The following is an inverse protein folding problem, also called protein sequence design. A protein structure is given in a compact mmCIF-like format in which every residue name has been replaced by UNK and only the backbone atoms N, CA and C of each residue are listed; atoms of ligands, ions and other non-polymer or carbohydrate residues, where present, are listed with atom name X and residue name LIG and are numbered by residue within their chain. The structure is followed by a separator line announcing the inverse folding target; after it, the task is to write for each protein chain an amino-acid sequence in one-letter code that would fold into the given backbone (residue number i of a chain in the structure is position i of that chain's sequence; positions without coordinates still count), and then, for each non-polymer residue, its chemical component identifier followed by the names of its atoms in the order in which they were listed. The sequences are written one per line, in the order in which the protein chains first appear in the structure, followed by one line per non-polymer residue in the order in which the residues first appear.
data_IF_495797911076
#
_entry.id   IF_495797911076
#
_cell.length_a   1.000
_cell.length_b   1.000
_cell.length_c   1.000
_cell.angle_alpha   90.00
_cell.angle_beta   90.00
_cell.angle_gamma   90.00
#
_symmetry.space_group_name_H-M   'P 1'
#
loop_
_entity.id
_entity.type
_entity.pdbx_description
1 polymer ?
#
# COMPACT_ATOMS: atom_id res chain seq x y z
N UNK A 1 14.52 9.05 -51.50
CA UNK A 1 13.66 7.92 -50.95
C UNK A 1 15.28 7.69 -49.92
N UNK A 2 15.02 6.91 -48.81
CA UNK A 2 15.01 6.06 -47.76
C UNK A 2 14.88 5.95 -46.22
N UNK A 3 13.66 5.47 -46.33
CA UNK A 3 12.83 5.56 -45.17
C UNK A 3 13.61 4.50 -43.56
N UNK A 4 13.71 5.37 -43.06
CA UNK A 4 14.41 4.75 -41.42
C UNK A 4 12.92 4.10 -40.75
N UNK A 5 11.92 3.11 -41.16
CA UNK A 5 10.87 2.53 -40.34
C UNK A 5 11.58 1.96 -39.13
N UNK A 6 11.90 2.60 -38.06
CA UNK A 6 11.64 1.96 -36.74
C UNK A 6 10.44 1.69 -35.83
N UNK A 7 9.93 0.92 -36.33
CA UNK A 7 8.56 0.50 -35.97
C UNK A 7 8.49 -0.11 -35.10
N UNK A 8 8.84 0.76 -33.53
CA UNK A 8 7.77 0.11 -32.57
C UNK A 8 7.04 1.42 -31.70
N UNK A 9 5.54 1.00 -32.74
CA UNK A 9 4.67 2.27 -31.96
C UNK A 9 4.62 1.43 -30.26
N UNK A 10 5.21 2.70 -29.53
CA UNK A 10 4.27 2.16 -28.26
C UNK A 10 3.22 2.16 -28.19
N UNK A 11 2.57 0.99 -27.48
CA UNK A 11 0.81 1.63 -27.72
C UNK A 11 0.88 2.55 -26.67
N UNK A 12 0.18 3.37 -27.26
CA UNK A 12 -0.67 4.54 -25.93
C UNK A 12 -1.48 3.70 -25.37
N UNK A 13 -1.43 3.73 -23.92
CA UNK A 13 -2.19 3.71 -22.80
C UNK A 13 -3.52 4.11 -23.10
N UNK A 14 -5.11 3.92 -23.58
CA UNK A 14 -5.72 4.58 -24.05
C UNK A 14 -6.77 4.32 -23.06
N UNK A 15 -7.32 5.55 -21.58
CA UNK A 15 -8.23 5.58 -20.94
C UNK A 15 -9.20 6.05 -21.07
N UNK A 16 -10.41 5.65 -20.59
CA UNK A 16 -11.72 5.96 -20.99
C UNK A 16 -12.17 6.45 -19.18
N UNK A 17 -12.94 7.63 -19.51
CA UNK A 17 -14.27 7.34 -18.31
C UNK A 17 -15.34 7.58 -18.34
N UNK A 18 -16.72 7.00 -17.40
CA UNK A 18 -17.83 7.45 -17.45
C UNK A 18 -17.79 8.96 -17.43
N UNK A 19 -19.12 9.48 -17.00
CA UNK A 19 -19.97 10.74 -16.15
C UNK A 19 -19.54 11.41 -15.03
N UNK A 20 -19.00 10.23 -14.27
CA UNK A 20 -18.86 10.79 -12.62
C UNK A 20 -17.01 10.51 -12.88
N UNK A 21 -16.28 10.91 -13.95
CA UNK A 21 -14.66 10.47 -14.14
C UNK A 21 -14.74 9.60 -13.48
N UNK A 22 -15.18 8.45 -13.56
CA UNK A 22 -14.69 6.94 -13.28
C UNK A 22 -13.83 6.28 -14.14
N UNK A 23 -12.76 5.52 -14.00
CA UNK A 23 -11.96 4.88 -14.86
C UNK A 23 -12.90 3.14 -15.64
N UNK A 24 -13.62 3.39 -16.76
CA UNK A 24 -13.97 3.16 -17.78
C UNK A 24 -13.53 2.31 -18.78
N UNK A 25 -12.99 0.95 -18.04
CA UNK A 25 -12.67 -0.16 -18.90
C UNK A 25 -13.59 -0.97 -19.49
N UNK A 26 -14.12 -0.80 -20.93
CA UNK A 26 -14.70 -1.25 -21.73
C UNK A 26 -15.36 -2.17 -21.94
N UNK A 27 -16.28 -2.12 -21.06
CA UNK A 27 -17.38 -3.25 -20.72
C UNK A 27 -18.35 -2.69 -20.07
N UNK A 28 -19.79 -2.91 -20.11
CA UNK A 28 -21.10 -2.52 -20.34
C UNK A 28 -20.97 -3.23 -19.04
N UNK A 29 -20.06 -3.66 -17.91
CA UNK A 29 -20.41 -4.19 -16.66
C UNK A 29 -20.17 -3.27 -15.76
N UNK A 30 -19.91 -1.69 -15.94
CA UNK A 30 -20.40 -0.77 -14.89
C UNK A 30 -21.48 -0.26 -14.71
N UNK A 31 -22.51 -1.14 -14.18
CA UNK A 31 -23.82 -0.57 -13.90
C UNK A 31 -23.72 0.68 -12.57
N UNK A 32 -24.19 1.79 -12.78
CA UNK A 32 -23.95 3.11 -11.98
C UNK A 32 -23.67 2.33 -10.75
N UNK A 33 -22.55 2.63 -10.66
CA UNK A 33 -22.49 2.13 -8.89
C UNK A 33 -22.58 3.59 -8.38
N UNK A 34 -23.41 3.10 -7.61
CA UNK A 34 -24.00 4.33 -6.48
C UNK A 34 -22.73 4.50 -5.15
N UNK A 35 -22.98 5.22 -4.95
CA UNK A 35 -22.04 5.90 -4.16
C UNK A 35 -20.43 5.89 -4.51
N UNK A 36 -20.67 6.17 -5.85
CA UNK A 36 -19.03 5.61 -5.81
C UNK A 36 -17.95 4.47 -5.11
N UNK A 37 -18.83 3.34 -4.90
CA UNK A 37 -17.91 2.25 -4.48
C UNK A 37 -18.15 1.40 -5.39
N UNK A 38 -16.97 0.80 -5.77
CA UNK A 38 -16.71 -0.29 -6.09
C UNK A 38 -16.90 -1.78 -5.07
N UNK A 39 -18.13 -2.44 -5.62
CA UNK A 39 -18.58 -3.72 -4.66
C UNK A 39 -18.14 -5.13 -5.73
N UNK A 40 -17.88 -4.88 -7.05
CA UNK A 40 -17.27 -6.22 -7.55
C UNK A 40 -16.51 -5.55 -8.86
N UNK A 41 -15.32 -6.61 -9.08
CA UNK A 41 -14.86 -6.64 -10.27
C UNK A 41 -13.65 -7.53 -10.26
N UNK A 42 -14.33 -8.24 -11.31
CA UNK A 42 -13.59 -9.70 -11.88
C UNK A 42 -13.69 -10.73 -10.88
N UNK A 43 -13.05 -11.43 -10.03
CA UNK A 43 -13.51 -12.24 -9.15
C UNK A 43 -13.47 -11.70 -7.62
N UNK A 44 -12.99 -10.28 -7.89
CA UNK A 44 -13.45 -9.53 -6.21
C UNK A 44 -14.32 -9.03 -5.93
N UNK A 45 -14.74 -9.03 -4.43
CA UNK A 45 -16.06 -8.74 -4.23
C UNK A 45 -15.55 -7.42 -2.63
N UNK A 46 -16.60 -6.65 -2.52
CA UNK A 46 -15.64 -5.44 -2.08
C UNK A 46 -16.97 -5.07 -0.88
N UNK A 47 -16.80 -5.15 0.73
CA UNK A 47 -18.10 -4.55 1.78
C UNK A 47 -17.00 -3.47 1.96
N UNK A 48 -18.00 -2.31 2.75
CA UNK A 48 -17.96 -1.24 3.28
C UNK A 48 -18.78 -1.03 3.85
N UNK A 49 -18.32 -0.32 5.30
CA UNK A 49 -19.36 0.23 6.16
C UNK A 49 -19.98 2.19 5.97
N UNK A 50 -20.52 2.46 6.76
CA UNK A 50 -21.37 3.84 6.56
C UNK A 50 -20.63 5.01 6.15
N UNK A 51 -19.15 4.70 7.02
CA UNK A 51 -18.36 6.10 6.20
C UNK A 51 -17.56 5.77 5.25
N UNK A 52 -17.83 4.74 4.99
CA UNK A 52 -17.22 4.21 3.05
C UNK A 52 -15.82 3.29 3.46
N UNK A 53 -15.45 3.26 3.99
CA UNK A 53 -14.42 2.34 4.59
C UNK A 53 -14.33 0.43 3.93
N UNK A 54 -13.17 0.18 3.42
CA UNK A 54 -13.60 -0.91 2.88
C UNK A 54 -13.66 -2.18 4.28
N UNK A 55 -14.43 -2.76 4.54
CA UNK A 55 -14.33 -3.16 5.51
C UNK A 55 -14.36 -5.23 5.16
N UNK A 56 -14.60 -5.33 4.08
CA UNK A 56 -14.54 -6.41 3.58
C UNK A 56 -14.17 -7.04 2.19
N UNK A 57 -12.84 -7.49 2.00
CA UNK A 57 -12.17 -8.27 0.25
C UNK A 57 -12.54 -9.63 0.42
N UNK A 58 -12.91 -9.60 -0.80
CA UNK A 58 -13.39 -11.58 -1.13
C UNK A 58 -12.61 -11.41 -2.10
N UNK A 59 -11.82 -12.36 -2.49
CA UNK A 59 -11.36 -12.72 -3.85
C UNK A 59 -11.49 -14.55 -3.91
N UNK A 60 -12.29 -14.75 -5.16
CA UNK A 60 -12.55 -15.92 -5.80
C UNK A 60 -13.72 -16.54 -4.00
N UNK A 61 -13.65 -18.12 -4.17
CA UNK A 61 -14.36 -18.75 -2.96
C UNK A 61 -13.17 -18.89 -1.85
N UNK A 62 -11.99 -18.66 -1.91
CA UNK A 62 -11.14 -19.39 -0.93
C UNK A 62 -10.21 -18.26 0.02
N UNK A 63 -10.36 -16.76 -0.63
CA UNK A 63 -9.40 -15.88 0.42
C UNK A 63 -10.64 -14.54 0.31
N UNK A 64 -10.73 -14.17 1.59
CA UNK A 64 -11.32 -12.94 2.19
C UNK A 64 -10.07 -12.63 3.29
N UNK A 65 -10.57 -10.87 3.04
CA UNK A 65 -9.39 -10.12 3.92
C UNK A 65 -10.79 -9.51 5.18
N UNK A 66 -10.50 -8.70 5.70
CA UNK A 66 -11.21 -8.07 6.65
C UNK A 66 -10.43 -6.77 7.51
N UNK A 67 -10.62 -5.59 7.49
CA UNK A 67 -10.36 -4.60 8.02
C UNK A 67 -11.17 -3.95 9.00
N UNK A 68 -10.34 -3.72 10.16
CA UNK A 68 -10.80 -2.87 11.36
C UNK A 68 -10.47 -1.46 11.59
N UNK A 69 -10.97 -0.35 11.84
CA UNK A 69 -10.97 0.68 11.82
C UNK A 69 -10.93 1.40 13.22
N UNK A 70 -10.12 2.29 13.89
CA UNK A 70 -10.26 3.33 14.58
C UNK A 70 -11.46 4.65 14.80
N UNK A 71 -12.02 5.09 15.50
CA UNK A 71 -12.84 6.17 15.18
C UNK A 71 -12.08 7.50 14.71
N UNK A 72 -10.80 7.36 14.17
CA UNK A 72 -9.96 8.17 13.17
C UNK A 72 -10.46 8.12 12.09
N UNK A 73 -11.29 6.90 11.55
CA UNK A 73 -11.51 6.05 10.05
C UNK A 73 -9.74 5.50 9.93
N UNK A 74 -8.79 5.10 11.22
CA UNK A 74 -7.46 4.72 10.96
C UNK A 74 -7.43 3.12 10.44
N UNK A 75 -7.11 2.51 9.92
CA UNK A 75 -6.75 0.92 9.95
C UNK A 75 -6.39 0.44 11.13
N UNK A 76 -6.97 -0.14 12.27
CA UNK A 76 -6.23 -0.70 13.31
C UNK A 76 -5.52 -2.35 13.14
N UNK A 77 -6.47 -2.92 12.61
CA UNK A 77 -6.49 -4.74 12.23
C UNK A 77 -6.77 -4.77 10.76
N UNK A 78 -5.80 -5.52 10.45
CA UNK A 78 -6.21 -6.61 9.26
C UNK A 78 -6.11 -8.02 9.29
N UNK A 79 -7.33 -9.02 9.12
CA UNK A 79 -6.65 -10.47 8.73
C UNK A 79 -7.23 -11.26 7.31
N UNK A 80 -6.28 -11.77 7.16
CA UNK A 80 -6.70 -12.59 5.80
C UNK A 80 -6.72 -13.80 6.11
N UNK A 81 -7.84 -14.54 5.58
CA UNK A 81 -8.50 -15.83 5.81
C UNK A 81 -7.97 -16.55 3.95
N UNK A 82 -7.64 -17.71 4.46
CA UNK A 82 -7.38 -18.69 3.09
C UNK A 82 -8.02 -20.24 3.56
N UNK A 83 -8.92 -20.52 2.48
CA UNK A 83 -9.20 -22.57 2.89
C UNK A 83 -9.74 -22.27 4.45
N UNK A 84 -10.87 -20.86 5.26
CA UNK A 84 -11.30 -20.93 6.47
C UNK A 84 -10.16 -20.86 7.60
N UNK A 85 -8.93 -20.87 7.56
CA UNK A 85 -8.17 -20.91 8.31
C UNK A 85 -7.19 -19.46 8.28
N UNK A 86 -7.25 -18.80 9.59
CA UNK A 86 -6.09 -17.05 9.53
C UNK A 86 -4.94 -17.58 8.46
N UNK A 87 -4.44 -16.79 7.41
CA UNK A 87 -3.22 -17.22 7.30
C UNK A 87 -2.27 -15.92 7.59
N UNK A 88 -2.42 -14.72 8.07
CA UNK A 88 -2.20 -13.72 8.30
C UNK A 88 -3.34 -12.35 9.95
N UNK A 89 -2.33 -12.27 9.82
CA UNK A 89 -3.16 -11.25 10.73
C UNK A 89 -1.86 -9.56 11.01
N UNK A 90 -2.25 -8.46 10.87
CA UNK A 90 -1.41 -7.33 11.23
C UNK A 90 -2.47 -5.89 12.06
N UNK A 91 -1.49 -5.97 13.41
CA UNK A 91 -2.23 -4.35 13.61
C UNK A 91 -1.51 -3.81 13.58
N UNK A 92 -1.64 -1.99 13.50
CA UNK A 92 -1.20 -1.04 13.14
C UNK A 92 -1.56 -0.04 14.68
N UNK A 93 -0.33 0.46 15.17
CA UNK A 93 -0.59 1.85 16.21
C UNK A 93 -0.22 2.95 15.49
N UNK A 94 -1.11 4.32 15.93
CA UNK A 94 -0.66 5.52 15.21
C UNK A 94 -0.42 6.39 16.24
N UNK A 95 0.19 7.21 16.26
CA UNK A 95 0.54 8.40 17.32
C UNK A 95 -0.19 9.79 16.95
N UNK A 96 -1.14 10.61 17.94
CA UNK A 96 -1.72 11.56 17.77
C UNK A 96 -1.68 12.74 17.16
N UNK A 97 -0.61 12.62 15.83
CA UNK A 97 -0.82 13.20 14.52
C UNK A 97 -1.45 12.35 13.18
N UNK A 98 -1.43 11.08 14.25
CA UNK A 98 -1.91 10.15 12.79
C UNK A 98 -1.15 9.48 12.10
N UNK A 99 0.59 9.27 12.47
CA UNK A 99 1.39 8.50 11.80
C UNK A 99 1.30 6.99 12.20
N UNK A 100 1.81 6.14 11.83
CA UNK A 100 1.72 4.62 12.31
C UNK A 100 3.16 4.75 12.72
N UNK A 101 3.13 4.58 14.24
CA UNK A 101 4.36 4.13 14.50
C UNK A 101 4.63 3.01 15.15
N UNK A 102 3.72 1.72 14.97
CA UNK A 102 4.23 0.24 14.98
C UNK A 102 3.40 -0.35 13.92
N UNK A 103 3.93 -1.45 13.36
CA UNK A 103 2.93 -2.75 12.91
C UNK A 103 3.43 -4.05 13.43
N UNK A 104 2.82 -4.83 14.36
CA UNK A 104 3.09 -6.60 14.24
C UNK A 104 1.91 -6.70 13.71
N UNK A 105 2.98 -8.11 13.01
CA UNK A 105 2.65 -9.08 12.17
C UNK A 105 2.31 -10.54 12.27
N UNK A 106 1.18 -11.15 11.98
CA UNK A 106 1.30 -13.02 12.66
C UNK A 106 1.32 -13.42 11.10
N UNK A 107 2.17 -14.17 10.36
CA UNK A 107 2.09 -15.10 9.22
C UNK A 107 2.20 -16.41 9.19
N UNK A 108 1.30 -17.55 9.19
CA UNK A 108 1.29 -18.51 9.19
C UNK A 108 2.16 -18.74 10.04
N UNK A 109 2.00 -18.25 12.01
CA UNK A 109 2.50 -18.17 13.36
C UNK A 109 4.06 -18.09 13.55
N UNK A 110 4.37 -17.28 12.56
CA UNK A 110 5.43 -16.28 12.84
C UNK A 110 5.48 -14.84 12.79
N UNK A 111 5.76 -13.88 14.07
CA UNK A 111 5.48 -12.65 14.68
C UNK A 111 6.18 -11.78 14.04
N UNK A 112 5.98 -10.63 13.31
CA UNK A 112 7.02 -9.68 13.10
C UNK A 112 6.79 -8.65 13.82
N UNK A 113 7.65 -7.28 14.09
CA UNK A 113 7.31 -6.74 14.78
C UNK A 113 7.87 -5.23 13.95
N UNK A 114 7.08 -3.94 13.78
CA UNK A 114 8.33 -2.93 13.22
C UNK A 114 7.92 -1.70 13.90
N UNK A 115 8.70 -0.74 14.37
CA UNK A 115 8.51 0.42 15.01
C UNK A 115 9.05 1.36 14.10
N UNK A 116 8.11 2.87 13.71
CA UNK A 116 8.69 3.38 12.70
C UNK A 116 8.89 4.85 13.87
N UNK A 117 10.09 5.82 13.37
CA UNK A 117 9.94 7.36 13.80
C UNK A 117 9.87 7.95 12.81
N UNK A 118 9.28 9.17 13.19
CA UNK A 118 8.89 10.26 12.67
C UNK A 118 9.80 11.40 13.38
N UNK A 119 10.16 12.42 12.13
CA UNK A 119 10.66 13.56 11.87
C UNK A 119 9.69 14.81 11.75
N UNK A 120 8.85 15.76 12.28
CA UNK A 120 7.98 16.22 11.29
C UNK A 120 6.68 15.15 10.17
N UNK A 121 6.87 15.22 9.47
CA UNK A 121 6.11 14.23 8.47
C UNK A 121 6.38 13.47 7.91
N UNK A 122 8.09 13.61 8.11
CA UNK A 122 9.50 12.25 6.93
C UNK A 122 8.94 11.62 7.93
N UNK A 123 9.48 10.24 7.53
CA UNK A 123 9.42 8.79 7.99
C UNK A 123 10.73 8.58 8.50
N UNK A 124 11.61 8.72 9.54
CA UNK A 124 12.95 8.93 10.33
C UNK A 124 13.77 7.49 9.89
N UNK A 125 12.89 6.61 10.43
CA UNK A 125 13.50 5.32 11.00
C UNK A 125 12.44 4.45 10.60
N UNK A 126 12.74 3.01 10.35
CA UNK A 126 12.25 2.08 10.64
C UNK A 126 13.35 1.13 11.00
N UNK A 127 12.82 -0.13 12.43
CA UNK A 127 13.00 -0.85 13.32
C UNK A 127 12.26 -2.13 13.50
N UNK A 128 13.13 -3.04 13.03
CA UNK A 128 12.69 -4.71 12.82
C UNK A 128 13.38 -5.35 14.43
N UNK A 129 13.67 -6.55 14.34
CA UNK A 129 14.47 -7.17 15.20
C UNK A 129 15.49 -7.37 14.89
N UNK A 130 16.71 -6.79 15.13
CA UNK A 130 17.93 -6.92 14.17
C UNK A 130 18.52 -6.55 13.37
N UNK A 131 17.02 -5.59 12.66
CA UNK A 131 17.52 -4.63 11.58
C UNK A 131 16.87 -3.28 11.61
N UNK A 132 17.59 -2.49 11.28
CA UNK A 132 17.22 -1.13 11.05
C UNK A 132 17.28 0.00 9.80
N UNK A 133 16.16 0.51 8.88
CA UNK A 133 16.54 1.37 8.17
C UNK A 133 15.89 2.74 8.31
N UNK A 134 17.36 3.56 7.99
CA UNK A 134 17.46 4.87 8.28
C UNK A 134 16.89 5.46 7.09
N UNK A 135 16.29 6.91 6.73
CA UNK A 135 15.73 7.65 5.77
C UNK A 135 16.42 8.72 6.06
N UNK A 136 16.85 8.92 4.66
CA UNK A 136 18.40 10.38 4.27
C UNK A 136 16.90 11.50 3.40
N UNK A 137 17.00 12.56 3.49
CA UNK A 137 15.96 13.70 2.66
C UNK A 137 16.70 14.57 2.15
N UNK A 138 16.54 15.11 0.80
CA UNK A 138 16.99 16.50 1.33
C UNK A 138 16.72 17.60 1.78
N UNK A 139 18.16 18.56 2.06
CA UNK A 139 17.25 19.58 3.07
C UNK A 139 16.18 20.55 2.79
N UNK A 140 15.56 20.73 3.82
CA UNK A 140 14.23 21.65 3.77
C UNK A 140 13.20 20.96 2.39
N UNK A 141 13.30 19.45 2.46
CA UNK A 141 12.65 18.70 1.14
C UNK A 141 12.09 17.89 1.58
N UNK A 142 10.62 17.29 1.57
CA UNK A 142 10.25 15.61 1.20
C UNK A 142 10.42 14.29 0.27
N UNK A 143 11.81 14.80 -0.25
CA UNK A 143 12.68 14.24 -1.48
C UNK A 143 13.65 13.08 -0.65
N UNK A 144 13.04 11.64 -0.62
CA UNK A 144 14.14 11.10 -0.34
C UNK A 144 15.57 11.03 -0.77
N UNK A 145 16.64 10.96 -0.23
CA UNK A 145 17.79 11.15 -0.70
C UNK A 145 18.69 10.06 -0.62
N UNK A 146 18.45 9.17 0.38
CA UNK A 146 19.07 7.43 0.65
C UNK A 146 18.57 6.81 1.86
N UNK A 147 18.49 6.01 2.08
CA UNK A 147 18.67 4.71 2.84
C UNK A 147 19.54 4.07 3.25
N UNK A 148 19.79 4.01 4.84
CA UNK A 148 20.62 3.01 5.21
C UNK A 148 20.48 2.02 6.15
N UNK A 149 20.91 0.92 5.68
CA UNK A 149 20.30 -0.39 6.05
C UNK A 149 21.48 -0.96 7.52
N UNK A 150 21.09 -0.72 8.37
CA UNK A 150 22.26 -1.75 9.75
C UNK A 150 21.35 -2.83 10.11
N UNK A 151 21.96 -4.12 10.42
CA UNK A 151 22.05 -5.23 10.34
C UNK A 151 22.53 -5.83 11.43
N UNK A 152 22.05 -6.60 12.49
CA UNK A 152 22.87 -6.78 13.79
C UNK A 152 23.98 -8.06 12.72
N UNK A 153 25.44 -8.18 13.48
CA UNK A 153 26.18 -8.87 12.86
C UNK A 153 26.89 -8.45 11.84
N UNK A 154 26.84 -7.48 11.17
CA UNK A 154 26.72 -7.04 9.68
C UNK A 154 28.15 -5.98 10.52
N UNK A 155 29.39 -6.03 9.76
CA UNK A 155 30.33 -4.83 10.13
C UNK A 155 29.83 -3.78 9.10
N UNK A 156 29.59 -3.47 8.41
CA UNK A 156 29.22 -2.70 7.02
C UNK A 156 27.73 -2.64 7.27
N UNK A 157 27.14 -0.57 7.13
CA UNK A 157 25.88 -0.76 6.79
C UNK A 157 25.93 -0.32 5.32
N UNK A 158 24.71 -1.13 4.70
CA UNK A 158 24.25 -0.67 3.02
C UNK A 158 23.39 0.50 2.90
N UNK A 159 23.89 1.40 1.91
CA UNK A 159 23.32 2.65 1.65
C UNK A 159 22.76 2.24 0.47
N UNK A 160 21.92 2.84 0.21
CA UNK A 160 21.26 3.06 -1.54
C UNK A 160 20.54 4.42 -1.53
N UNK A 161 20.65 4.48 -2.89
CA UNK A 161 20.76 5.98 -3.18
C UNK A 161 19.17 6.31 -4.12
N UNK A 162 18.24 6.73 -3.83
CA UNK A 162 16.94 6.91 -4.33
C UNK A 162 17.18 7.80 -5.44
N UNK A 163 16.41 7.10 -6.72
CA UNK A 163 16.41 8.15 -7.98
C UNK A 163 14.79 8.10 -8.09
N UNK A 164 14.35 9.35 -7.82
CA UNK A 164 12.67 9.51 -7.80
C UNK A 164 12.25 10.44 -9.09
N UNK A 165 11.23 10.09 -10.09
CA UNK A 165 10.86 10.89 -11.15
C UNK A 165 10.17 12.06 -10.23
N UNK A 166 9.35 12.80 -11.14
CA UNK A 166 8.60 13.87 -10.76
C UNK A 166 7.32 14.06 -9.73
N UNK A 167 6.95 12.62 -9.63
CA UNK A 167 6.00 12.67 -8.59
C UNK A 167 6.16 11.82 -7.61
N UNK A 168 7.61 11.41 -7.31
CA UNK A 168 8.24 10.84 -5.98
C UNK A 168 8.34 8.71 -6.09
#
# INVERSE_FOLDING_TARGET
MLARNTGRVVDGEEFRYDAANRLNFNTSRFDHVKDNRLKQWANHEYKYDAWGNLIEKVVGIVRWQTFTYDCENRPVKTETMADTQVESTSSYQYDSLGRRVAKQSEIKGHTDHKRFLWQGLRMLREESPGQSSLYLYEPGSYAPLARVDEKEGELENKVYYFHTDQIG
#
